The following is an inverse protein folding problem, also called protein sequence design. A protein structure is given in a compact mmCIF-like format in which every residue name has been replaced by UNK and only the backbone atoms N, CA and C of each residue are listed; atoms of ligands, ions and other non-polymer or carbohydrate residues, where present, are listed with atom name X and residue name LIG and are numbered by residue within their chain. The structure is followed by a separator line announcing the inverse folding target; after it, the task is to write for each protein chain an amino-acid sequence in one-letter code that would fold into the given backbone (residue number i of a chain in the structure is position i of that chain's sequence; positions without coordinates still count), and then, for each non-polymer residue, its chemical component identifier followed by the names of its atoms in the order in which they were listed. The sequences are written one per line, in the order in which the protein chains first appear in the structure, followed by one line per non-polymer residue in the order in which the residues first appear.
data_IF_168896359537
#
_entry.id   IF_168896359537
#
_cell.length_a   1.000
_cell.length_b   1.000
_cell.length_c   1.000
_cell.angle_alpha   90.00
_cell.angle_beta   90.00
_cell.angle_gamma   90.00
#
_symmetry.space_group_name_H-M   'P 1'
#
loop_
_entity.id
_entity.type
_entity.pdbx_description
1 polymer ?
#
# COMPACT_ATOMS: atom_id res chain seq x y z
N UNK A 1 14.51 -39.40 12.98
CA UNK A 1 12.68 -38.71 12.90
C UNK A 1 13.38 -37.23 12.97
N UNK A 2 12.79 -36.32 12.55
CA UNK A 2 12.98 -34.65 12.79
C UNK A 2 11.55 -34.26 12.62
N UNK A 3 10.88 -34.21 13.62
CA UNK A 3 9.32 -34.01 13.88
C UNK A 3 9.16 -32.76 13.69
N UNK A 4 8.35 -32.20 12.48
CA UNK A 4 8.21 -30.65 12.16
C UNK A 4 6.93 -30.35 12.83
N UNK A 5 7.25 -29.62 14.18
CA UNK A 5 6.55 -28.58 14.78
C UNK A 5 6.50 -27.67 14.68
N UNK A 6 5.69 -27.16 13.69
CA UNK A 6 5.57 -25.93 13.06
C UNK A 6 4.34 -25.50 12.01
N UNK A 7 3.26 -26.35 12.56
CA UNK A 7 1.99 -25.77 11.46
C UNK A 7 1.16 -25.18 11.87
N UNK A 8 1.05 -24.82 13.54
CA UNK A 8 -0.17 -24.08 14.05
C UNK A 8 0.33 -22.83 14.26
N UNK A 9 1.72 -22.06 14.88
CA UNK A 9 1.87 -20.84 15.12
C UNK A 9 2.01 -20.00 14.19
N UNK A 10 3.19 -20.59 13.12
CA UNK A 10 3.05 -19.80 11.88
C UNK A 10 2.48 -19.47 10.90
N UNK A 11 1.17 -20.23 10.78
CA UNK A 11 -0.04 -19.62 10.11
C UNK A 11 -0.80 -18.22 11.09
N UNK A 12 -0.74 -18.62 12.44
CA UNK A 12 -1.05 -17.08 13.11
C UNK A 12 -0.25 -16.26 13.04
N UNK A 13 0.86 -16.32 13.14
CA UNK A 13 1.74 -15.05 12.82
C UNK A 13 1.47 -14.46 11.61
N UNK A 14 1.41 -15.06 10.59
CA UNK A 14 1.68 -14.97 9.43
C UNK A 14 0.13 -14.27 8.82
N UNK A 15 -0.75 -14.40 9.28
CA UNK A 15 -1.99 -13.80 9.63
C UNK A 15 -2.03 -12.49 10.69
N UNK A 16 -1.24 -12.29 11.65
CA UNK A 16 -1.60 -11.20 12.47
C UNK A 16 -0.66 -10.21 11.76
N UNK A 17 0.76 -10.71 11.03
CA UNK A 17 1.29 -10.12 10.71
C UNK A 17 1.02 -9.16 9.13
N UNK A 18 0.07 -9.37 8.64
CA UNK A 18 -0.91 -9.25 7.46
C UNK A 18 -1.78 -8.09 7.60
N UNK A 19 -2.37 -8.60 8.72
CA UNK A 19 -3.38 -7.91 9.42
C UNK A 19 -2.33 -6.11 9.80
N UNK A 20 -1.30 -6.41 10.78
CA UNK A 20 -0.95 -5.13 11.35
C UNK A 20 -0.63 -4.51 9.66
N UNK A 21 0.19 -4.71 8.75
CA UNK A 21 0.43 -4.28 8.17
C UNK A 21 -0.78 -3.67 7.39
N UNK A 22 -1.72 -4.02 7.19
CA UNK A 22 -3.02 -3.75 6.20
C UNK A 22 -3.86 -2.54 6.84
N UNK A 23 -3.61 -2.71 8.65
CA UNK A 23 -3.91 -1.50 9.47
C UNK A 23 -3.03 -0.24 9.39
N UNK A 24 -1.60 -0.67 8.96
CA UNK A 24 -0.74 0.12 9.15
C UNK A 24 -1.13 1.17 7.46
N UNK A 25 -1.16 0.41 6.40
CA UNK A 25 -1.51 1.02 5.46
C UNK A 25 -3.02 1.30 5.29
N UNK A 26 -4.23 1.20 5.92
CA UNK A 26 -5.12 2.20 5.89
C UNK A 26 -5.09 3.70 6.51
N UNK A 27 -4.37 3.39 7.89
CA UNK A 27 -4.17 4.41 8.69
C UNK A 27 -3.11 5.84 8.27
N UNK A 28 -2.10 5.03 7.48
CA UNK A 28 -1.31 6.31 5.77
C UNK A 28 -2.12 6.29 5.45
N UNK A 29 -2.88 5.64 4.49
CA UNK A 29 -3.80 5.98 3.52
C UNK A 29 -4.98 6.99 3.85
N UNK A 30 -5.29 6.98 5.20
CA UNK A 30 -6.17 8.36 5.64
C UNK A 30 -5.42 9.17 6.15
N UNK A 31 -3.99 9.29 6.48
CA UNK A 31 -3.45 10.44 6.46
C UNK A 31 -2.76 10.97 5.49
N UNK A 32 -2.39 10.54 4.74
CA UNK A 32 -1.95 11.22 3.08
C UNK A 32 -3.34 11.62 2.65
N UNK A 33 -4.31 11.40 3.37
CA UNK A 33 -5.90 11.98 2.63
C UNK A 33 -5.90 13.39 3.43
N UNK A 34 -5.86 13.13 4.56
CA UNK A 34 -5.90 14.19 5.90
C UNK A 34 -4.56 15.27 5.76
N UNK A 35 -3.72 15.15 5.17
CA UNK A 35 -2.49 15.81 5.04
C UNK A 35 -3.18 16.81 3.59
N UNK A 36 -3.41 16.09 2.37
CA UNK A 36 -3.62 16.49 1.10
C UNK A 36 -4.91 17.30 0.63
N UNK A 37 -6.22 16.17 1.51
CA UNK A 37 -7.08 17.07 1.41
C UNK A 37 -7.16 18.34 2.00
N UNK A 38 -6.80 19.31 2.82
CA UNK A 38 -6.20 20.51 3.47
C UNK A 38 -6.42 21.59 2.27
N UNK A 39 -5.63 20.83 1.23
CA UNK A 39 -4.87 22.11 0.02
C UNK A 39 -6.35 21.51 -0.88
N UNK A 40 -6.67 20.47 -0.99
CA UNK A 40 -8.03 20.81 -1.63
C UNK A 40 -9.30 21.16 -1.15
N UNK A 41 -9.44 21.29 0.28
CA UNK A 41 -10.51 22.18 0.53
C UNK A 41 -10.44 23.45 0.53
N UNK A 42 -9.11 24.17 0.65
CA UNK A 42 -8.88 25.55 0.64
C UNK A 42 -8.96 26.24 -0.83
N UNK A 43 -8.46 25.25 -1.67
CA UNK A 43 -8.60 25.49 -3.06
C UNK A 43 -10.47 25.67 -3.30
N UNK A 44 -10.84 24.61 -3.12
CA UNK A 44 -12.53 24.66 -2.82
C UNK A 44 -13.08 26.08 -2.22
N UNK A 45 -12.79 26.27 -0.94
CA UNK A 45 -13.23 27.73 0.29
C UNK A 45 -12.73 29.04 -0.83
N UNK A 46 -11.50 29.08 -1.61
CA UNK A 46 -11.43 29.94 -2.91
C UNK A 46 -11.96 30.06 -3.58
N UNK A 47 -13.12 29.30 -3.97
CA UNK A 47 -13.49 29.04 -5.37
C UNK A 47 -12.20 29.15 -6.75
N UNK A 48 -11.60 28.51 -6.53
CA UNK A 48 -10.39 28.32 -7.49
C UNK A 48 -10.50 27.35 -7.61
N UNK A 49 -9.46 26.97 -8.90
CA UNK A 49 -9.26 25.37 -9.22
C UNK A 49 -8.53 24.27 -8.69
N UNK A 50 -8.63 23.33 -8.41
CA UNK A 50 -7.78 22.46 -7.68
C UNK A 50 -7.43 21.69 -8.85
N UNK A 51 -5.59 22.32 -7.91
CA UNK A 51 -4.37 21.56 -8.58
C UNK A 51 -4.53 19.85 -8.57
N UNK A 52 -3.99 19.58 -9.75
CA UNK A 52 -4.45 17.85 -10.13
C UNK A 52 -3.61 17.19 -9.46
N UNK A 53 -2.77 17.82 -9.02
CA UNK A 53 -1.34 17.28 -8.22
C UNK A 53 -2.01 16.76 -6.67
N UNK A 54 -3.38 17.88 -5.94
CA UNK A 54 -3.29 17.35 -5.05
C UNK A 54 -4.94 16.18 -5.03
N UNK A 55 -6.05 16.70 -6.27
CA UNK A 55 -6.86 15.20 -6.76
C UNK A 55 -5.70 14.22 -6.66
N UNK A 56 -5.02 13.95 -7.13
CA UNK A 56 -4.52 12.70 -7.50
C UNK A 56 -3.84 12.06 -6.28
N UNK A 57 -3.21 12.61 -5.52
CA UNK A 57 -3.06 12.56 -4.00
C UNK A 57 -4.04 11.73 -3.45
N UNK A 58 -5.36 12.82 -2.78
CA UNK A 58 -6.76 12.00 -2.77
C UNK A 58 -7.00 10.94 -2.95
N UNK A 59 -7.28 10.22 -4.93
CA UNK A 59 -7.53 9.68 -5.27
C UNK A 59 -7.06 8.17 -4.87
N UNK A 60 -5.45 8.68 -4.97
CA UNK A 60 -4.63 7.29 -4.96
C UNK A 60 -4.87 7.04 -3.36
N UNK A 61 -4.82 7.95 -2.48
CA UNK A 61 -5.20 7.76 -1.02
C UNK A 61 -6.45 6.77 -1.10
N UNK A 62 -7.64 7.32 -1.46
CA UNK A 62 -9.13 6.92 -1.57
C UNK A 62 -8.73 5.05 -1.70
N UNK A 63 -8.14 5.34 -3.03
CA UNK A 63 -8.13 3.77 -3.61
C UNK A 63 -7.32 3.00 -2.21
N UNK A 64 -6.24 3.26 -2.18
CA UNK A 64 -5.49 2.65 -0.97
C UNK A 64 -6.16 2.19 0.51
N UNK A 65 -7.19 3.12 0.83
CA UNK A 65 -7.81 2.78 2.44
C UNK A 65 -8.81 2.16 1.96
N UNK A 66 -9.49 2.05 0.87
CA UNK A 66 -10.94 1.27 0.16
C UNK A 66 -10.04 -0.36 -0.05
N UNK A 67 -8.85 0.04 -0.50
CA UNK A 67 -8.08 -1.81 -0.82
C UNK A 67 -7.69 -2.40 0.32
N UNK A 68 -7.31 -1.47 1.50
CA UNK A 68 -6.72 -1.89 2.35
C UNK A 68 -7.87 -2.56 3.66
N UNK A 69 -9.28 -1.81 3.59
CA UNK A 69 -10.45 -2.13 4.09
C UNK A 69 -10.53 -3.66 3.58
N UNK A 70 -11.08 -3.71 2.36
CA UNK A 70 -11.02 -4.76 1.55
C UNK A 70 -10.70 -6.14 1.86
N UNK A 71 -9.34 -5.40 2.23
CA UNK A 71 -8.41 -7.27 1.97
C UNK A 71 -8.45 -7.43 3.98
N UNK A 72 -8.88 -6.46 4.70
CA UNK A 72 -8.70 -6.71 6.05
C UNK A 72 -10.43 -7.63 6.03
N UNK A 73 -11.33 -7.92 5.75
CA UNK A 73 -12.63 -8.28 5.84
C UNK A 73 -12.46 -9.76 5.19
N UNK A 74 -13.00 -10.66 5.77
CA UNK A 74 -12.86 -12.24 5.30
C UNK A 74 -14.04 -12.25 4.45
N UNK A 75 -13.51 -12.08 3.20
CA UNK A 75 -14.32 -11.87 1.71
C UNK A 75 -14.10 -13.17 1.03
N UNK A 76 -15.00 -14.59 1.37
CA UNK A 76 -14.36 -15.90 0.98
C UNK A 76 -13.90 -15.51 -0.32
N UNK A 77 -14.80 -15.01 -1.18
CA UNK A 77 -14.82 -14.44 -2.94
C UNK A 77 -12.76 -14.44 -2.96
N UNK A 78 -12.31 -13.52 -1.90
CA UNK A 78 -11.41 -12.92 -2.46
C UNK A 78 -9.87 -13.80 -1.92
N UNK A 79 -9.25 -14.51 -2.90
CA UNK A 79 -8.28 -15.30 -2.78
C UNK A 79 -6.75 -14.47 -2.47
N UNK A 80 -6.37 -14.45 -1.56
CA UNK A 80 -5.08 -13.18 -0.88
C UNK A 80 -4.14 -13.49 -1.80
N UNK A 81 -3.69 -14.72 -2.69
CA UNK A 81 -2.48 -14.67 -3.68
C UNK A 81 -2.57 -14.36 -5.05
N UNK A 82 -4.28 -13.54 -5.32
CA UNK A 82 -5.06 -13.05 -6.52
C UNK A 82 -4.82 -11.04 -6.08
N UNK A 83 -4.14 -10.80 -4.64
CA UNK A 83 -4.26 -9.61 -4.63
C UNK A 83 -2.68 -9.04 -4.76
N UNK A 84 -1.92 -9.85 -5.34
CA UNK A 84 -0.17 -9.12 -5.58
C UNK A 84 -0.32 -7.67 -6.71
N UNK A 85 -1.26 -7.54 -7.85
CA UNK A 85 -1.49 -7.11 -8.98
C UNK A 85 -1.77 -5.62 -8.28
N UNK A 86 -2.84 -5.62 -7.37
CA UNK A 86 -3.27 -4.75 -6.87
C UNK A 86 -2.54 -3.54 -5.52
N UNK A 87 -1.86 -4.18 -4.83
CA UNK A 87 -0.85 -3.46 -4.31
C UNK A 87 0.37 -3.45 -5.25
N UNK A 88 1.01 -4.01 -5.76
CA UNK A 88 1.78 -3.36 -6.98
C UNK A 88 1.42 -1.98 -7.92
N UNK A 89 -0.13 -2.39 -7.79
CA UNK A 89 -0.41 -0.82 -8.58
C UNK A 89 -0.67 0.28 -7.90
N UNK A 90 -0.62 -0.04 -6.33
CA UNK A 90 -0.75 1.24 -5.61
C UNK A 90 0.62 1.42 -5.31
N UNK A 91 1.54 0.26 -5.38
CA UNK A 91 2.84 1.36 -4.94
C UNK A 91 3.23 1.58 -6.05
N UNK A 92 2.99 1.43 -7.47
CA UNK A 92 3.38 2.25 -8.43
C UNK A 92 2.54 3.73 -8.35
N UNK A 93 1.64 3.63 -7.87
CA UNK A 93 0.92 5.43 -7.70
C UNK A 93 1.30 6.23 -6.76
N UNK A 94 1.83 5.16 -4.88
CA UNK A 94 2.68 6.18 -4.37
C UNK A 94 3.84 6.37 -4.86
N UNK A 95 4.44 5.90 -5.83
CA UNK A 95 6.02 5.96 -6.52
C UNK A 95 5.77 7.05 -7.23
N UNK A 96 4.74 7.22 -8.02
CA UNK A 96 4.70 8.80 -8.61
C UNK A 96 4.44 9.86 -8.10
N UNK A 97 3.51 9.73 -6.71
CA UNK A 97 3.24 10.32 -5.99
C UNK A 97 4.33 11.20 -5.24
N UNK A 98 5.49 10.07 -4.43
CA UNK A 98 6.23 10.37 -4.02
C UNK A 98 6.94 11.29 -5.20
N UNK A 99 7.30 11.09 -6.10
CA UNK A 99 8.04 11.27 -6.89
C UNK A 99 7.89 13.15 -7.52
N UNK A 100 6.55 13.07 -7.42
CA UNK A 100 6.08 14.38 -7.67
C UNK A 100 6.52 15.71 -6.74
N UNK A 101 5.78 14.98 -5.31
CA UNK A 101 5.67 15.97 -4.08
C UNK A 101 7.23 15.93 -3.60
N UNK A 102 7.90 14.71 -3.72
CA UNK A 102 9.68 14.70 -3.27
C UNK A 102 10.36 15.75 -3.99
N UNK A 103 10.20 15.79 -5.56
CA UNK A 103 10.90 16.40 -6.13
C UNK A 103 10.46 18.18 -5.93
N UNK A 104 9.26 18.37 -5.28
CA UNK A 104 8.81 19.66 -5.04
C UNK A 104 9.06 20.49 -3.32
N UNK A 105 9.12 19.30 -2.37
CA UNK A 105 9.69 19.80 -1.34
C UNK A 105 10.90 19.52 -0.42
N UNK A 106 11.38 18.07 -1.00
CA UNK A 106 12.51 18.02 -0.32
C UNK A 106 13.40 19.05 -0.09
N UNK A 107 13.82 19.45 -1.31
CA UNK A 107 15.22 20.64 -1.23
C UNK A 107 14.67 21.99 -1.47
N UNK A 108 13.11 22.32 -0.93
CA UNK A 108 12.72 23.63 -0.99
C UNK A 108 12.93 24.15 0.91
N UNK A 109 13.13 25.53 0.51
CA UNK A 109 13.71 25.95 1.85
C UNK A 109 12.12 26.13 2.78
N UNK A 110 12.30 25.89 3.81
CA UNK A 110 10.27 26.40 4.02
C UNK A 110 9.92 27.75 4.69
N UNK A 111 11.40 29.00 4.82
CA UNK A 111 11.02 30.02 4.67
C UNK A 111 10.02 30.69 5.72
N UNK A 112 10.04 29.36 6.80
CA UNK A 112 8.77 30.49 7.98
C UNK A 112 7.32 29.91 7.68
N UNK A 113 7.06 28.90 6.50
CA UNK A 113 5.95 28.90 5.47
C UNK A 113 5.70 27.32 6.29
N UNK A 114 4.51 27.07 7.38
CA UNK A 114 4.25 26.33 8.15
C UNK A 114 3.77 24.89 7.09
N UNK A 115 3.09 25.54 5.97
CA UNK A 115 2.53 24.69 4.36
C UNK A 115 3.63 24.03 4.08
N UNK A 116 5.10 24.52 3.36
CA UNK A 116 6.18 23.69 3.17
C UNK A 116 6.47 22.79 4.17
N UNK A 117 6.61 23.07 5.38
CA UNK A 117 7.37 22.13 6.64
C UNK A 117 6.35 20.76 6.58
N UNK A 118 5.00 21.41 6.73
CA UNK A 118 3.64 19.82 6.60
C UNK A 118 3.84 18.90 5.89
N UNK A 119 3.96 19.68 4.11
CA UNK A 119 4.66 18.99 3.00
C UNK A 119 5.63 18.01 2.97
N UNK A 120 6.67 18.55 3.74
CA UNK A 120 8.10 17.87 3.85
C UNK A 120 7.60 16.65 4.41
N UNK A 121 6.97 16.67 5.59
CA UNK A 121 6.56 15.05 6.56
C UNK A 121 5.58 14.70 5.70
N UNK A 122 4.65 15.04 4.65
CA UNK A 122 3.88 14.37 4.02
C UNK A 122 4.54 13.16 3.06
N UNK A 123 6.01 14.02 2.44
CA UNK A 123 6.70 13.24 1.74
C UNK A 123 6.84 12.04 2.28
N UNK A 124 7.74 12.52 3.62
CA UNK A 124 8.12 11.32 4.03
C UNK A 124 6.87 10.27 4.86
N UNK A 125 5.95 10.27 4.81
CA UNK A 125 4.51 9.62 5.08
C UNK A 125 4.41 8.72 3.67
N UNK A 126 4.35 9.47 2.42
CA UNK A 126 4.15 8.75 1.15
C UNK A 126 5.39 7.78 1.06
N UNK A 127 6.33 7.77 1.38
CA UNK A 127 7.81 6.96 1.09
C UNK A 127 7.21 5.83 2.19
N UNK A 128 6.92 5.78 3.32
CA UNK A 128 6.72 4.78 4.02
C UNK A 128 5.71 3.99 3.46
N UNK A 129 4.42 5.02 3.38
CA UNK A 129 3.53 4.04 2.83
C UNK A 129 3.56 3.21 1.68
N UNK A 130 4.14 3.87 0.67
CA UNK A 130 4.79 3.18 -0.66
C UNK A 130 5.42 2.07 -0.03
N UNK A 131 6.64 2.38 0.16
CA UNK A 131 7.33 0.92 0.82
C UNK A 131 6.49 -0.51 1.27
N UNK A 132 5.78 0.26 2.80
CA UNK A 132 5.10 -0.81 2.64
C UNK A 132 4.09 -1.95 1.71
N UNK A 133 2.98 -0.81 0.77
CA UNK A 133 2.55 -1.68 -0.46
C UNK A 133 3.50 -1.96 -1.00
N UNK A 134 4.83 -1.84 -1.46
CA UNK A 134 5.87 -2.56 -1.89
C UNK A 134 6.10 -3.95 -1.09
N UNK A 135 6.49 -4.16 -0.08
CA UNK A 135 6.64 -5.23 0.90
C UNK A 135 5.59 -6.11 0.51
N UNK A 136 3.67 -5.45 0.51
CA UNK A 136 3.24 -6.42 0.50
C UNK A 136 2.98 -6.92 -0.55
N UNK A 137 3.19 -6.40 -1.66
CA UNK A 137 3.13 -6.68 -3.14
C UNK A 137 4.06 -8.02 -3.23
N UNK A 138 5.51 -7.93 -2.77
CA UNK A 138 7.05 -9.03 -3.17
C UNK A 138 6.26 -9.92 -2.50
N UNK A 139 5.57 -10.13 -0.93
CA UNK A 139 5.21 -10.79 -0.09
C UNK A 139 3.95 -11.87 -0.97
N UNK A 140 3.28 -11.26 -1.46
CA UNK A 140 1.98 -11.60 -2.57
C UNK A 140 2.34 -12.02 -3.31
N UNK A 141 3.27 -11.78 -4.20
CA UNK A 141 3.97 -12.22 -5.61
C UNK A 141 4.76 -13.76 -5.47
N UNK A 142 5.48 -13.60 -4.23
CA UNK A 142 6.40 -14.72 -3.65
C UNK A 142 5.44 -16.04 -3.21
N UNK A 143 4.33 -15.61 -2.91
CA UNK A 143 3.23 -16.47 -2.50
C UNK A 143 2.57 -17.17 -3.30
N UNK A 144 2.17 -16.19 -4.51
CA UNK A 144 1.58 -16.62 -5.62
C UNK A 144 2.47 -17.50 -6.60
N UNK A 145 3.89 -17.16 -6.50
CA UNK A 145 4.51 -18.35 -7.29
C UNK A 145 4.72 -19.34 -6.86
N UNK A 146 5.51 -19.67 -5.44
CA UNK A 146 4.58 -20.81 -4.39
C UNK A 146 3.84 -21.64 -4.86
N UNK A 147 3.03 -21.20 -4.74
CA UNK A 147 1.48 -22.04 -4.49
C UNK A 147 1.50 -22.80 -6.16
N UNK A 148 1.78 -21.71 -7.19
CA UNK A 148 1.72 -22.14 -8.48
C UNK A 148 3.06 -23.47 -8.95
N UNK A 149 4.04 -23.17 -8.09
CA UNK A 149 4.72 -24.10 -8.22
C UNK A 149 4.67 -25.67 -7.76
N UNK A 150 3.80 -25.33 -6.58
CA UNK A 150 3.16 -26.62 -5.91
C UNK A 150 2.46 -27.76 -7.08
N UNK A 151 1.43 -27.15 -7.56
CA UNK A 151 0.30 -27.60 -8.63
C UNK A 151 1.26 -28.14 -9.86
N UNK A 152 2.14 -28.21 -10.23
CA UNK A 152 2.70 -28.51 -11.78
C UNK A 152 3.78 -29.78 -10.96
N UNK A 153 3.66 -30.28 -9.77
CA UNK A 153 4.43 -31.56 -9.74
C UNK A 153 3.84 -33.00 -9.62
N UNK A 154 3.08 -32.86 -10.01
CA UNK A 154 1.76 -34.19 -9.92
C UNK A 154 1.35 -34.35 -11.44
N UNK A 155 2.48 -34.48 -12.78
CA UNK A 155 1.96 -34.58 -14.14
C UNK A 155 2.41 -35.63 -14.40
N UNK A 156 3.82 -36.25 -13.55
CA UNK A 156 5.17 -37.28 -13.83
C UNK A 156 5.28 -38.24 -13.87
N UNK A 157 3.78 -39.25 -13.67
CA UNK A 157 3.68 -40.19 -12.82
C UNK A 157 2.68 -41.19 -13.84
N UNK A 158 2.29 -41.13 -15.06
CA UNK A 158 1.75 -41.84 -15.60
C UNK A 158 2.85 -42.66 -16.26
N UNK A 159 2.96 -44.14 -15.19
CA UNK A 159 4.13 -45.48 -15.58
C UNK A 159 3.03 -46.17 -16.86
N UNK A 160 3.65 -46.07 -17.88
CA UNK A 160 4.09 -47.52 -19.02
C UNK A 160 3.73 -48.38 -18.48
#
# INVERSE_FOLDING_TARGET
MKGTSGSGSDFTIGAILRLIARLLQFVLALTVAGLYGVDLHNAHKAHVYADSKWVYAEVVAGISAITALVYTLPIPMIKPWFLWPLDTLIFILYMALFGTFGKMYINENPEGDAGITRMKHAVWVDLVNMLLWFFTAVYGAVIFVMHRRGRTLHTGRAQV
#
